data_IF_176895407116
#
_entry.id   IF_176895407116
#
_cell.length_a   1.000
_cell.length_b   1.000
_cell.length_c   1.000
_cell.angle_alpha   90.00
_cell.angle_beta   90.00
_cell.angle_gamma   90.00
#
_symmetry.space_group_name_H-M   'P 1'
#
loop_
_entity.id
_entity.type
_entity.pdbx_description
1 polymer ?
#
# COMPACT_ATOMS: atom_id res chain seq x y z
N UNK A 1 -12.34 -19.00 45.84
CA UNK A 1 -12.15 -18.80 44.44
C UNK A 1 -11.61 -16.85 44.62
N UNK A 2 -9.92 -17.11 44.76
CA UNK A 2 -9.57 -15.41 44.88
C UNK A 2 -10.86 -14.70 43.94
N UNK A 3 -11.20 -13.81 43.95
CA UNK A 3 -12.02 -12.95 42.95
C UNK A 3 -11.08 -12.28 42.14
N UNK A 4 -11.03 -12.14 40.83
CA UNK A 4 -9.61 -11.51 39.86
C UNK A 4 -10.00 -10.27 40.36
N UNK A 5 -9.56 -9.13 41.03
CA UNK A 5 -9.43 -7.98 41.30
C UNK A 5 -8.60 -7.33 41.45
N UNK A 6 -8.24 -7.49 40.19
CA UNK A 6 -7.01 -6.49 39.76
C UNK A 6 -7.08 -6.32 38.36
N UNK A 7 -8.20 -6.09 37.85
CA UNK A 7 -8.90 -5.50 36.44
C UNK A 7 -8.47 -4.23 36.32
N UNK A 8 -7.88 -4.64 34.53
CA UNK A 8 -7.57 -2.61 34.35
C UNK A 8 -8.37 -1.74 34.45
N UNK A 9 -8.72 -0.66 35.40
CA UNK A 9 -9.45 0.07 35.06
C UNK A 9 -10.03 1.24 34.67
N UNK A 10 -8.07 1.77 34.30
CA UNK A 10 -8.59 2.60 33.34
C UNK A 10 -8.08 2.77 32.51
N UNK A 11 -8.49 2.90 31.16
CA UNK A 11 -8.20 3.15 29.68
C UNK A 11 -9.13 3.23 29.40
N UNK A 12 -8.77 3.86 27.73
CA UNK A 12 -9.22 4.28 26.68
C UNK A 12 -10.13 3.41 25.35
N UNK A 13 -10.89 3.58 25.20
CA UNK A 13 -11.81 2.28 23.89
C UNK A 13 -11.86 3.57 22.73
N UNK A 14 -11.68 3.42 22.01
CA UNK A 14 -11.00 3.49 20.20
C UNK A 14 -11.88 2.61 19.22
N UNK A 15 -12.12 3.79 18.75
CA UNK A 15 -12.64 2.93 16.91
C UNK A 15 -12.25 4.47 16.01
N UNK A 16 -12.55 4.19 14.70
CA UNK A 16 -12.12 5.11 13.43
C UNK A 16 -13.09 4.92 12.31
N UNK A 17 -13.43 5.72 11.26
CA UNK A 17 -13.84 5.55 10.60
C UNK A 17 -12.88 6.46 9.28
N UNK A 18 -12.59 5.36 8.10
CA UNK A 18 -12.06 5.93 7.17
C UNK A 18 -12.78 6.02 5.93
N UNK A 19 -12.40 7.75 5.00
CA UNK A 19 -13.08 7.89 3.95
C UNK A 19 -12.78 6.89 2.74
N UNK A 20 -11.78 5.93 2.72
CA UNK A 20 -11.96 5.31 1.37
C UNK A 20 -10.36 4.31 1.98
N UNK A 21 -10.28 3.22 0.97
CA UNK A 21 -9.71 1.54 0.85
C UNK A 21 -8.06 2.15 1.46
N UNK A 22 -7.65 3.40 0.46
CA UNK A 22 -6.29 3.74 1.26
C UNK A 22 -5.95 3.28 3.09
N UNK A 23 -6.67 3.69 3.98
CA UNK A 23 -6.70 3.22 5.17
C UNK A 23 -5.10 3.97 5.56
N UNK A 24 -4.84 5.75 5.08
CA UNK A 24 -3.94 6.38 5.67
C UNK A 24 -4.50 7.77 6.00
N UNK A 25 -6.18 8.14 6.05
CA UNK A 25 -6.27 8.70 6.63
C UNK A 25 -7.77 8.50 7.82
N UNK A 26 -8.38 9.15 8.74
CA UNK A 26 -9.81 9.05 9.45
C UNK A 26 -10.29 10.10 9.09
N UNK A 27 -11.91 9.59 9.01
CA UNK A 27 -12.78 10.37 8.58
C UNK A 27 -13.89 10.88 9.72
N UNK A 28 -13.27 10.19 10.55
CA UNK A 28 -14.30 10.25 12.14
C UNK A 28 -13.24 9.49 13.51
N UNK A 29 -13.32 9.79 14.30
CA UNK A 29 -12.70 9.15 15.66
C UNK A 29 -13.58 9.11 17.13
N UNK A 30 -13.97 8.13 17.45
CA UNK A 30 -15.17 7.94 18.76
C UNK A 30 -14.18 7.54 20.37
N UNK A 31 -13.64 7.98 21.03
CA UNK A 31 -12.87 7.90 22.04
C UNK A 31 -14.15 7.90 23.21
N UNK A 32 -13.83 6.93 24.27
CA UNK A 32 -14.27 6.61 25.42
C UNK A 32 -13.27 6.93 26.75
N UNK A 33 -13.60 7.59 27.10
CA UNK A 33 -12.54 7.65 28.40
C UNK A 33 -13.12 6.82 29.80
N UNK A 34 -12.35 5.63 30.42
CA UNK A 34 -12.56 4.77 31.30
C UNK A 34 -11.69 4.74 32.47
N UNK A 35 -12.42 5.54 33.90
CA UNK A 35 -11.46 5.61 35.46
C UNK A 35 -12.25 4.82 35.85
N UNK A 36 -11.75 4.34 36.84
CA UNK A 36 -11.75 3.65 37.93
C UNK A 36 -12.69 2.39 37.45
N UNK A 37 -13.32 1.92 36.18
CA UNK A 37 -14.07 1.23 35.49
C UNK A 37 -15.38 1.59 35.07
N UNK A 38 -15.52 2.78 35.17
CA UNK A 38 -16.42 3.73 34.48
C UNK A 38 -16.17 4.45 33.69
N UNK A 39 -17.19 4.61 32.76
CA UNK A 39 -17.21 5.71 31.06
C UNK A 39 -17.12 7.14 32.10
N UNK A 40 -16.32 7.88 32.07
CA UNK A 40 -16.57 8.80 32.25
C UNK A 40 -16.29 10.54 31.43
N UNK A 41 -16.14 10.08 30.15
CA UNK A 41 -16.17 11.22 28.97
C UNK A 41 -16.13 10.40 28.13
N UNK A 42 -16.60 11.06 26.94
CA UNK A 42 -16.47 10.59 25.37
C UNK A 42 -16.42 11.65 24.62
N UNK A 43 -15.65 11.32 23.63
CA UNK A 43 -14.21 12.23 22.82
C UNK A 43 -15.23 11.79 20.62
N UNK A 44 -16.15 13.07 20.66
CA UNK A 44 -16.25 12.44 19.03
C UNK A 44 -15.68 13.36 18.36
N UNK A 45 -14.79 13.22 16.95
CA UNK A 45 -15.05 14.62 16.12
C UNK A 45 -15.41 13.74 14.77
N UNK A 46 -15.89 14.63 13.68
CA UNK A 46 -15.83 14.43 12.24
C UNK A 46 -14.35 14.92 12.38
N UNK A 47 -13.53 14.33 11.27
CA UNK A 47 -11.95 14.69 10.79
C UNK A 47 -12.06 14.84 9.40
N UNK A 48 -11.00 15.94 9.20
CA UNK A 48 -11.10 16.39 7.67
C UNK A 48 -10.29 15.88 6.74
N UNK A 49 -10.42 14.71 6.17
CA UNK A 49 -8.90 13.66 6.32
C UNK A 49 -8.24 14.42 4.70
N UNK A 50 -8.49 15.46 4.04
CA UNK A 50 -8.12 15.79 2.60
C UNK A 50 -7.52 15.21 1.77
N UNK A 51 -8.36 14.28 1.61
CA UNK A 51 -8.39 13.03 0.65
C UNK A 51 -9.83 13.08 0.02
N UNK A 52 -10.24 12.06 -0.97
CA UNK A 52 -11.34 12.02 -1.70
C UNK A 52 -12.24 11.01 -0.58
N UNK A 53 -13.25 10.76 -0.76
CA UNK A 53 -14.30 9.43 -0.30
C UNK A 53 -14.53 8.75 -1.44
N UNK A 54 -14.43 7.09 -0.75
CA UNK A 54 -14.90 6.19 -1.81
C UNK A 54 -16.48 6.11 -1.47
N UNK A 55 -17.55 5.61 -2.51
CA UNK A 55 -18.52 5.27 -2.44
C UNK A 55 -19.30 4.43 -1.69
N UNK A 56 -18.20 2.76 -1.59
CA UNK A 56 -18.44 2.09 -0.47
C UNK A 56 -18.01 2.78 1.05
N UNK A 57 -17.21 3.53 1.34
CA UNK A 57 -16.87 3.85 2.55
C UNK A 57 -18.39 4.88 3.46
N UNK A 58 -18.43 6.28 1.91
CA UNK A 58 -19.97 6.92 2.15
C UNK A 58 -20.81 5.99 2.74
N UNK A 59 -21.35 4.66 1.96
CA UNK A 59 -22.72 4.11 2.52
C UNK A 59 -22.60 3.38 3.37
N UNK A 60 -21.34 3.05 3.62
CA UNK A 60 -21.12 2.12 5.21
C UNK A 60 -20.95 2.79 6.29
N UNK A 61 -20.62 4.32 6.56
CA UNK A 61 -20.83 5.34 7.75
C UNK A 61 -21.16 6.10 7.38
N UNK A 62 -21.78 6.27 6.13
CA UNK A 62 -22.78 7.57 6.48
C UNK A 62 -22.21 9.04 6.17
N UNK A 63 -20.61 9.00 6.42
CA UNK A 63 -19.78 10.03 6.11
C UNK A 63 -19.11 10.37 4.75
N UNK A 64 -19.55 11.50 4.57
CA UNK A 64 -19.22 12.33 2.71
C UNK A 64 -18.57 13.63 3.22
N UNK A 65 -17.78 13.67 1.46
CA UNK A 65 -17.15 15.32 1.67
C UNK A 65 -17.55 16.17 2.27
N UNK A 66 -18.75 16.61 2.58
CA UNK A 66 -19.67 17.57 2.77
C UNK A 66 -19.78 17.18 3.94
N UNK A 67 -19.53 16.47 4.86
CA UNK A 67 -19.49 16.49 6.09
C UNK A 67 -18.77 17.00 7.11
N UNK A 68 -17.33 16.77 6.51
CA UNK A 68 -16.38 17.08 7.29
C UNK A 68 -15.28 18.43 6.84
N UNK A 69 -16.38 19.04 5.65
CA UNK A 69 -15.82 20.59 5.00
C UNK A 69 -14.90 21.09 6.47
N UNK A 70 -15.93 21.49 7.14
CA UNK A 70 -15.67 22.53 8.33
C UNK A 70 -15.31 22.03 9.50
N UNK A 71 -14.98 20.58 9.45
CA UNK A 71 -14.27 19.95 10.62
C UNK A 71 -12.82 20.18 11.03
N UNK A 72 -12.35 19.47 11.49
CA UNK A 72 -10.23 19.84 11.98
C UNK A 72 -10.00 18.75 10.99
N UNK A 73 -8.56 18.69 10.61
CA UNK A 73 -7.54 18.15 10.09
C UNK A 73 -7.22 17.22 11.22
N UNK A 74 -6.11 16.10 10.84
CA UNK A 74 -6.28 15.31 11.49
C UNK A 74 -5.16 15.87 12.50
N UNK A 75 -3.70 16.72 12.08
CA UNK A 75 -3.45 17.43 12.86
C UNK A 75 -3.68 17.84 14.15
N UNK A 76 -4.81 18.99 13.74
CA UNK A 76 -5.72 19.84 14.80
C UNK A 76 -6.16 18.99 15.56
N UNK A 77 -6.91 17.72 15.24
CA UNK A 77 -7.67 16.69 16.10
C UNK A 77 -6.53 16.33 17.43
N UNK A 78 -5.37 15.33 16.24
CA UNK A 78 -4.00 14.66 17.10
C UNK A 78 -3.85 15.57 18.23
N UNK A 79 -3.50 16.72 17.98
CA UNK A 79 -3.41 17.55 18.92
C UNK A 79 -3.70 17.86 20.69
N UNK A 80 -4.76 17.42 20.09
CA UNK A 80 -5.86 17.43 21.68
C UNK A 80 -5.96 15.80 21.92
N UNK A 81 -5.57 15.23 21.61
CA UNK A 81 -5.77 13.49 21.69
C UNK A 81 -4.31 12.48 22.24
N UNK A 82 -3.39 13.23 22.07
CA UNK A 82 -2.03 12.70 21.49
C UNK A 82 -1.60 11.88 22.97
N UNK A 83 -1.85 12.87 24.09
CA UNK A 83 -1.14 12.69 25.37
C UNK A 83 -2.37 11.85 25.85
N UNK A 84 -3.76 11.78 26.03
CA UNK A 84 -4.59 10.45 26.05
C UNK A 84 -4.43 9.43 25.27
N UNK A 85 -3.67 9.13 23.82
CA UNK A 85 -3.86 8.04 23.38
C UNK A 85 -2.04 7.50 24.00
N UNK A 86 -1.37 8.54 24.16
CA UNK A 86 0.36 7.79 24.59
C UNK A 86 0.33 7.63 25.84
N UNK A 87 -0.49 7.94 26.67
CA UNK A 87 -0.57 8.04 28.59
C UNK A 87 -1.55 6.82 28.79
N UNK A 88 -2.63 6.06 28.11
CA UNK A 88 -3.04 5.33 28.15
C UNK A 88 -3.56 3.99 27.77
N UNK A 89 -3.51 2.75 28.27
CA UNK A 89 -4.65 1.21 27.28
C UNK A 89 -5.06 1.93 26.30
N UNK A 90 -5.07 1.15 25.18
CA UNK A 90 -5.98 1.85 24.24
C UNK A 90 -6.92 0.17 23.95
N UNK A 91 -7.93 0.39 24.33
CA UNK A 91 -9.03 -0.37 24.01
C UNK A 91 -9.53 -0.65 22.53
N UNK A 92 -10.09 -1.76 21.81
CA UNK A 92 -10.67 -1.71 20.27
C UNK A 92 -10.84 -3.16 20.16
N UNK A 93 -11.84 -3.22 19.40
CA UNK A 93 -11.65 -4.04 18.56
C UNK A 93 -11.52 -4.42 17.01
N UNK A 94 -10.25 -4.68 16.88
CA UNK A 94 -9.14 -5.45 15.88
C UNK A 94 -8.42 -4.06 15.79
N UNK A 95 -8.31 -3.61 16.91
CA UNK A 95 -7.58 -2.06 17.28
C UNK A 95 -5.94 -1.66 16.80
N UNK A 96 -5.36 -2.96 16.30
CA UNK A 96 -4.17 -2.90 15.40
C UNK A 96 -4.37 -2.19 13.69
N UNK A 97 -5.77 -2.69 13.38
CA UNK A 97 -6.22 -1.22 12.66
C UNK A 97 -6.42 -0.16 11.97
N UNK A 98 -6.82 0.43 13.52
CA UNK A 98 -6.95 1.79 13.37
C UNK A 98 -5.86 2.50 14.23
N UNK A 99 -4.93 1.71 14.81
CA UNK A 99 -3.80 2.38 15.45
C UNK A 99 -2.62 2.09 14.00
N UNK A 100 -3.05 1.71 12.62
CA UNK A 100 -2.37 1.77 11.74
C UNK A 100 -2.71 2.84 10.46
N UNK A 101 -3.82 3.29 10.67
CA UNK A 101 -4.70 4.31 9.99
C UNK A 101 -4.04 5.74 10.58
N UNK A 102 -4.13 5.72 12.14
CA UNK A 102 -3.69 6.65 12.90
C UNK A 102 -1.92 6.58 12.93
N UNK A 103 -1.15 6.25 12.67
CA UNK A 103 -0.08 5.69 12.53
C UNK A 103 0.55 6.07 10.66
N UNK A 104 -0.22 5.72 9.78
CA UNK A 104 -0.20 6.24 8.64
C UNK A 104 -0.23 7.59 8.14
N UNK A 105 -1.50 8.34 8.99
CA UNK A 105 -1.90 9.36 8.75
C UNK A 105 -0.76 10.79 9.43
N UNK A 106 0.13 10.06 10.72
CA UNK A 106 1.14 11.16 11.44
C UNK A 106 1.83 10.64 9.84
N UNK A 107 2.32 9.29 9.78
CA UNK A 107 3.28 9.67 8.19
C UNK A 107 2.87 10.51 7.72
N UNK A 108 1.88 10.45 6.76
CA UNK A 108 1.19 11.24 5.51
C UNK A 108 1.70 12.93 6.14
N UNK A 109 1.92 13.16 7.41
CA UNK A 109 1.52 14.77 7.87
C UNK A 109 3.35 15.09 8.13
N UNK A 110 3.87 13.88 8.19
CA UNK A 110 5.04 13.72 8.72
C UNK A 110 5.75 14.02 10.60
N UNK A 111 4.38 13.71 10.96
CA UNK A 111 4.24 13.76 12.39
C UNK A 111 5.04 12.62 13.08
N UNK A 112 5.82 12.42 13.69
CA UNK A 112 6.49 11.76 15.02
C UNK A 112 5.49 10.94 15.47
N UNK A 113 5.49 9.37 14.91
CA UNK A 113 4.74 7.98 15.80
C UNK A 113 5.21 7.51 16.54
N UNK A 114 4.00 7.50 18.07
CA UNK A 114 4.52 6.95 19.31
C UNK A 114 4.45 5.37 19.01
N UNK A 115 5.19 4.50 20.44
CA UNK A 115 4.08 3.41 20.59
C UNK A 115 3.41 3.52 21.07
N UNK A 116 1.82 2.78 21.22
CA UNK A 116 0.45 2.66 21.93
C UNK A 116 0.63 1.56 22.37
N UNK A 117 0.47 1.65 23.51
CA UNK A 117 -0.12 -0.01 24.35
C UNK A 117 -2.03 -0.31 24.25
N UNK A 118 -1.78 -1.51 23.77
CA UNK A 118 -3.09 -1.52 23.57
C UNK A 118 -3.55 -3.17 23.64
N UNK A 119 -4.86 -3.31 24.24
CA UNK A 119 -5.80 -4.50 23.76
C UNK A 119 -7.09 -4.60 23.07
N UNK A 120 -7.01 -5.83 22.43
CA UNK A 120 -7.42 -6.42 21.03
C UNK A 120 -8.76 -6.90 21.92
N UNK A 121 -9.77 -6.48 21.38
CA UNK A 121 -11.03 -7.03 22.14
C UNK A 121 -11.34 -8.50 20.86
N UNK A 122 -11.09 -8.33 19.54
CA UNK A 122 -11.20 -9.60 18.83
C UNK A 122 -10.50 -10.73 19.24
N UNK A 123 -9.07 -10.77 19.58
CA UNK A 123 -8.12 -11.09 19.98
C UNK A 123 -8.84 -12.47 21.22
N UNK A 124 -9.25 -11.15 22.18
CA UNK A 124 -9.96 -12.16 23.39
C UNK A 124 -11.37 -12.73 23.25
N UNK A 125 -12.05 -12.22 21.98
CA UNK A 125 -13.57 -12.93 22.15
C UNK A 125 -13.14 -14.51 21.36
N UNK A 126 -12.00 -14.42 20.25
CA UNK A 126 -11.77 -15.44 19.62
C UNK A 126 -11.23 -16.59 20.68
N UNK A 127 -10.55 -15.90 21.87
CA UNK A 127 -10.23 -17.26 22.85
C UNK A 127 -11.45 -17.56 23.45
N UNK A 128 -12.13 -16.62 24.11
CA UNK A 128 -12.88 -17.01 24.99
C UNK A 128 -14.44 -16.92 24.92
N UNK A 129 -15.06 -16.59 23.39
CA UNK A 129 -16.36 -16.70 22.67
C UNK A 129 -15.98 -17.86 21.82
N UNK A 130 -16.82 -19.06 22.02
CA UNK A 130 -17.50 -19.79 20.73
C UNK A 130 -18.54 -19.50 19.88
N UNK A 131 -17.92 -18.54 18.86
CA UNK A 131 -18.38 -17.88 18.13
C UNK A 131 -18.33 -17.81 16.62
N UNK A 132 -19.39 -17.95 15.77
CA UNK A 132 -19.10 -18.24 13.97
C UNK A 132 -18.55 -17.36 13.52
N UNK A 133 -18.63 -16.25 13.99
CA UNK A 133 -18.12 -14.45 13.90
C UNK A 133 -18.15 -13.87 14.94
N UNK A 134 -16.67 -12.80 14.82
CA UNK A 134 -16.40 -12.27 15.82
C UNK A 134 -16.39 -11.25 15.62
N UNK A 135 -17.35 -10.34 14.48
CA UNK A 135 -17.55 -8.67 13.61
C UNK A 135 -17.97 -8.43 15.43
N UNK A 136 -17.64 -7.26 15.43
CA UNK A 136 -18.49 -6.45 16.91
C UNK A 136 -19.70 -6.07 16.39
N UNK A 137 -20.45 -6.13 15.48
CA UNK A 137 -22.27 -6.12 15.74
C UNK A 137 -22.81 -7.42 15.34
N UNK A 138 -21.76 -8.32 15.31
CA UNK A 138 -22.65 -10.08 15.21
C UNK A 138 -22.38 -10.16 16.89
N UNK A 139 -21.30 -9.71 17.18
CA UNK A 139 -20.99 -9.85 19.22
C UNK A 139 -22.24 -9.36 20.23
N UNK A 140 -22.20 -8.41 19.47
CA UNK A 140 -23.18 -7.27 20.10
C UNK A 140 -24.74 -7.60 19.71
N UNK A 141 -25.10 -8.42 18.84
CA UNK A 141 -26.37 -8.93 18.95
C UNK A 141 -26.73 -10.04 19.45
N UNK A 142 -25.50 -11.19 19.17
CA UNK A 142 -26.29 -12.24 20.01
C UNK A 142 -25.85 -12.84 21.58
N UNK A 143 -24.48 -11.58 22.29
CA UNK A 143 -23.66 -11.99 22.74
C UNK A 143 -24.42 -10.65 23.45
N UNK A 144 -24.41 -9.73 23.71
CA UNK A 144 -24.62 -8.36 24.04
C UNK A 144 -26.49 -8.11 24.44
N UNK A 145 -26.96 -8.66 23.51
CA UNK A 145 -28.20 -9.14 23.28
C UNK A 145 -28.73 -7.70 22.87
N UNK A 146 -28.19 -6.85 21.95
CA UNK A 146 -28.65 -5.47 22.08
C UNK A 146 -28.45 -5.02 20.45
N UNK A 147 -28.81 -3.88 20.10
CA UNK A 147 -28.63 -3.18 18.85
C UNK A 147 -27.93 -2.20 19.02
N UNK A 148 -27.32 -1.46 17.75
CA UNK A 148 -27.04 -0.11 17.82
C UNK A 148 -26.15 0.47 16.60
N UNK A 149 -26.05 1.54 16.58
CA UNK A 149 -25.51 1.88 15.34
C UNK A 149 -24.41 1.85 14.99
N UNK A 150 -23.98 0.27 13.95
CA UNK A 150 -22.98 0.17 13.65
C UNK A 150 -22.09 1.33 13.20
N UNK A 151 -20.91 0.87 12.39
CA UNK A 151 -20.49 1.66 11.55
C UNK A 151 -20.46 3.66 11.99
N UNK A 152 -20.48 3.97 13.76
CA UNK A 152 -20.41 5.27 13.50
C UNK A 152 -19.25 4.90 15.08
N UNK A 153 -18.17 5.50 14.51
CA UNK A 153 -16.88 5.62 15.57
C UNK A 153 -17.01 5.47 17.26
N UNK A 154 -18.33 6.45 17.08
CA UNK A 154 -18.53 6.64 19.03
C UNK A 154 -19.11 5.49 19.77
N UNK A 155 -20.42 5.01 18.74
CA UNK A 155 -21.43 4.05 18.86
C UNK A 155 -20.49 2.40 19.20
N UNK A 156 -19.80 2.41 17.74
CA UNK A 156 -18.78 0.83 18.25
C UNK A 156 -17.46 1.15 19.26
N UNK A 157 -16.98 2.59 19.34
CA UNK A 157 -16.57 2.03 21.07
C UNK A 157 -17.02 2.08 22.45
N UNK A 158 -17.95 2.57 22.18
CA UNK A 158 -18.91 2.44 23.27
C UNK A 158 -19.24 0.86 23.36
N UNK A 159 -20.47 0.16 22.48
CA UNK A 159 -20.07 -1.27 22.67
C UNK A 159 -19.00 -2.21 22.58
N UNK A 160 -17.96 -1.83 22.27
CA UNK A 160 -16.51 -2.26 22.47
C UNK A 160 -16.08 -2.73 23.33
N UNK A 161 -16.58 -0.76 24.86
CA UNK A 161 -16.24 -0.80 26.05
C UNK A 161 -17.44 -2.05 26.62
N UNK A 162 -18.46 -2.17 26.25
CA UNK A 162 -19.42 -2.96 27.08
C UNK A 162 -18.96 -4.37 26.91
N UNK A 163 -18.29 -5.33 25.54
CA UNK A 163 -17.93 -6.15 25.20
C UNK A 163 -16.66 -6.05 26.00
N UNK A 164 -15.71 -5.42 26.21
CA UNK A 164 -14.36 -5.26 26.79
C UNK A 164 -14.51 -5.82 28.58
N UNK A 165 -15.47 -4.55 29.06
CA UNK A 165 -15.95 -5.28 30.72
C UNK A 165 -16.72 -7.20 30.61
N UNK A 166 -17.55 -7.38 29.31
CA UNK A 166 -18.02 -8.86 29.79
C UNK A 166 -16.75 -9.61 29.61
N UNK A 167 -16.24 -9.73 28.23
CA UNK A 167 -14.26 -10.32 28.27
C UNK A 167 -13.48 -10.26 29.94
N UNK A 168 -13.48 -9.39 30.76
CA UNK A 168 -12.80 -9.05 31.98
C UNK A 168 -13.26 -10.31 32.67
N UNK A 169 -14.39 -10.71 32.72
CA UNK A 169 -14.75 -12.45 33.23
C UNK A 169 -14.31 -13.40 33.03
N UNK A 170 -13.64 -13.45 31.75
CA UNK A 170 -13.28 -14.62 31.26
C UNK A 170 -11.33 -14.79 31.34
N UNK A 171 -11.00 -13.74 30.90
CA UNK A 171 -9.31 -13.29 31.02
C UNK A 171 -8.91 -12.08 31.89
N UNK A 172 -8.04 -12.16 32.74
CA UNK A 172 -7.51 -10.84 33.25
C UNK A 172 -6.47 -10.27 32.07
N UNK A 173 -7.02 -8.78 31.96
CA UNK A 173 -6.52 -8.19 30.45
C UNK A 173 -5.13 -7.79 30.77
N UNK A 174 -4.47 -7.50 31.26
CA UNK A 174 -3.21 -7.24 32.28
C UNK A 174 -2.23 -8.25 31.40
N UNK A 175 -3.05 -9.64 31.32
CA UNK A 175 -1.74 -10.57 30.47
C UNK A 175 -1.38 -10.61 29.29
N UNK A 176 -2.67 -9.65 28.53
CA UNK A 176 -2.93 -9.66 26.89
C UNK A 176 -2.27 -7.90 25.89
N UNK A 177 -2.67 -7.36 27.17
CA UNK A 177 -1.49 -5.72 26.92
C UNK A 177 -0.37 -6.03 25.28
N UNK A 178 -0.27 -5.53 24.64
CA UNK A 178 0.27 -5.45 23.83
C UNK A 178 1.25 -4.19 23.38
N UNK A 179 2.51 -3.88 22.91
CA UNK A 179 2.48 -2.71 22.50
C UNK A 179 2.87 -2.91 21.11
N UNK A 180 1.77 -1.60 20.49
CA UNK A 180 1.87 -1.36 19.09
C UNK A 180 3.08 -0.59 18.75
N UNK A 181 4.17 -1.17 17.60
CA UNK A 181 5.23 -0.04 17.30
C UNK A 181 4.83 -0.11 15.78
N UNK A 182 4.89 1.29 15.10
CA UNK A 182 4.57 1.47 13.59
C UNK A 182 5.87 1.12 13.10
N UNK A 183 5.58 0.13 12.38
CA UNK A 183 7.09 -0.04 11.65
C UNK A 183 6.62 0.22 10.26
N UNK A 184 6.98 1.36 9.75
CA UNK A 184 6.75 1.73 8.23
C UNK A 184 7.31 0.02 7.51
N UNK A 185 6.10 -0.77 7.09
CA UNK A 185 6.39 -1.92 6.44
C UNK A 185 7.24 -1.69 5.31
N UNK A 186 8.30 -1.25 5.37
CA UNK A 186 9.19 -1.23 3.73
C UNK A 186 8.86 -2.83 2.78
N UNK A 187 8.11 -3.91 3.43
CA UNK A 187 7.35 -4.72 3.50
C UNK A 187 5.73 -5.14 2.61
N UNK A 188 5.30 -3.87 3.21
CA UNK A 188 3.42 -4.60 2.98
C UNK A 188 3.31 -3.18 1.91
N UNK A 189 3.77 -1.78 1.33
CA UNK A 189 3.24 -1.45 0.15
C UNK A 189 4.26 -1.82 -1.16
N UNK A 190 4.06 -3.36 -0.95
CA UNK A 190 5.11 -3.84 -2.22
C UNK A 190 3.58 -4.21 -3.05
N UNK A 191 3.40 -3.56 -3.69
CA UNK A 191 2.44 -3.79 -5.04
C UNK A 191 3.13 -4.05 -5.34
N UNK A 192 3.40 -5.72 -6.10
CA UNK A 192 4.25 -6.31 -6.94
C UNK A 192 4.31 -5.89 -8.22
N UNK A 193 3.20 -5.47 -9.07
CA UNK A 193 2.84 -4.61 -10.08
C UNK A 193 3.65 -3.72 -10.04
N UNK A 194 3.94 -2.83 -9.29
CA UNK A 194 4.26 -1.90 -9.32
C UNK A 194 5.75 -1.40 -9.24
N UNK A 195 6.12 -2.65 -8.64
CA UNK A 195 8.01 -3.07 -8.52
C UNK A 195 8.00 -4.21 -9.67
N UNK A 196 7.39 -4.62 -10.76
CA UNK A 196 7.62 -5.46 -11.72
C UNK A 196 7.58 -3.86 -12.68
N UNK A 197 6.94 -3.15 -12.60
CA UNK A 197 6.34 -1.92 -13.39
C UNK A 197 7.57 -1.29 -13.58
N UNK A 198 8.43 -0.97 -12.16
CA UNK A 198 9.61 0.03 -12.06
C UNK A 198 10.62 -0.48 -12.93
N UNK A 199 10.58 -1.86 -12.70
CA UNK A 199 11.63 -3.00 -13.36
C UNK A 199 11.61 -2.71 -14.59
N UNK A 200 10.81 -3.14 -15.21
CA UNK A 200 10.08 -3.21 -16.45
C UNK A 200 10.40 -1.86 -17.15
N UNK A 201 10.20 -0.60 -16.61
CA UNK A 201 10.13 1.09 -16.73
C UNK A 201 11.29 0.92 -17.51
N UNK A 202 12.92 0.46 -16.36
CA UNK A 202 13.97 0.50 -16.28
C UNK A 202 14.92 0.12 -16.93
N UNK A 203 14.07 -1.44 -17.54
CA UNK A 203 14.25 -1.97 -19.19
C UNK A 203 13.67 -1.01 -20.36
N UNK A 204 13.30 -0.74 -20.65
CA UNK A 204 12.18 0.24 -21.44
C UNK A 204 13.52 1.69 -21.85
N UNK A 205 14.11 2.08 -20.98
CA UNK A 205 14.61 3.36 -20.99
C UNK A 205 16.17 3.01 -20.93
N UNK A 206 16.37 1.69 -20.84
CA UNK A 206 18.05 1.43 -20.67
C UNK A 206 18.16 1.74 -22.57
N UNK A 207 17.33 1.01 -23.16
CA UNK A 207 17.83 1.07 -24.93
C UNK A 207 17.19 2.60 -25.34
N UNK A 208 16.50 3.52 -24.90
CA UNK A 208 16.67 5.17 -25.00
C UNK A 208 18.48 5.27 -25.17
N UNK A 209 19.57 4.72 -24.51
CA UNK A 209 20.90 4.88 -24.30
C UNK A 209 21.21 4.73 -25.63
N UNK A 210 20.97 3.67 -26.71
CA UNK A 210 21.55 3.59 -27.57
C UNK A 210 21.48 4.31 -28.74
N UNK A 211 20.18 4.32 -29.10
CA UNK A 211 19.66 5.26 -30.44
C UNK A 211 19.63 6.81 -29.70
N UNK A 212 19.41 7.62 -31.04
CA UNK A 212 19.32 9.18 -31.28
C UNK A 212 18.05 9.24 -31.00
N UNK A 213 16.92 8.74 -31.80
CA UNK A 213 15.16 9.13 -31.77
C UNK A 213 14.37 8.73 -31.56
N UNK A 214 13.57 8.66 -30.35
CA UNK A 214 12.32 8.20 -30.33
C UNK A 214 11.37 7.79 -31.52
N UNK A 215 10.98 6.89 -32.00
CA UNK A 215 9.64 6.25 -33.29
C UNK A 215 8.70 6.46 -32.30
N UNK A 216 7.46 6.03 -33.34
CA UNK A 216 6.13 6.50 -32.48
C UNK A 216 5.75 5.18 -31.79
N UNK A 217 6.41 3.96 -32.55
CA UNK A 217 6.11 2.42 -31.37
C UNK A 217 6.54 2.80 -30.02
N UNK A 218 7.81 3.29 -29.98
CA UNK A 218 8.39 3.41 -28.82
C UNK A 218 7.65 4.56 -27.77
N UNK A 219 7.30 5.31 -28.27
CA UNK A 219 6.42 6.66 -27.68
C UNK A 219 5.29 5.94 -27.52
N UNK A 220 4.52 5.21 -27.85
CA UNK A 220 3.05 4.18 -27.45
C UNK A 220 3.47 3.40 -26.38
N UNK A 221 4.32 2.77 -26.65
CA UNK A 221 5.32 1.61 -25.33
C UNK A 221 5.37 2.56 -24.38
N UNK A 222 5.98 3.87 -24.37
CA UNK A 222 6.13 4.28 -22.96
C UNK A 222 4.58 5.10 -22.67
N UNK A 223 3.89 5.65 -23.33
CA UNK A 223 2.77 6.26 -23.27
C UNK A 223 1.88 5.08 -22.45
N UNK A 224 1.41 3.76 -23.12
CA UNK A 224 1.01 2.63 -22.72
C UNK A 224 1.16 2.20 -21.06
N UNK A 225 2.56 2.26 -20.79
CA UNK A 225 3.11 2.33 -18.96
C UNK A 225 2.82 3.57 -18.65
N UNK A 226 3.10 4.77 -18.64
CA UNK A 226 2.20 5.42 -18.19
C UNK A 226 0.81 5.76 -17.80
N UNK A 227 0.13 5.31 -18.75
CA UNK A 227 -1.42 5.40 -18.60
C UNK A 227 -1.90 4.23 -17.66
N UNK A 228 -1.30 2.86 -17.75
CA UNK A 228 -1.33 2.22 -16.70
C UNK A 228 -0.58 2.22 -15.70
N UNK A 229 0.36 2.94 -15.11
CA UNK A 229 1.36 2.91 -14.05
C UNK A 229 0.29 4.84 -13.34
N UNK A 230 -0.19 5.55 -14.12
CA UNK A 230 -0.52 6.76 -13.55
C UNK A 230 -1.13 6.38 -11.93
N UNK A 231 -1.97 5.98 -11.55
CA UNK A 231 -2.41 5.63 -10.46
C UNK A 231 -1.59 5.30 -9.23
N UNK A 232 -0.47 5.66 -9.08
CA UNK A 232 0.34 5.60 -8.60
C UNK A 232 1.14 6.83 -8.28
N UNK A 233 0.27 8.04 -8.81
CA UNK A 233 0.81 9.68 -8.85
C UNK A 233 1.19 9.91 -7.44
N UNK A 234 0.75 8.91 -6.51
CA UNK A 234 0.71 9.20 -4.46
C UNK A 234 1.91 8.71 -4.22
N UNK A 235 2.91 7.64 -5.12
CA UNK A 235 3.88 6.98 -4.70
C UNK A 235 4.96 7.82 -5.05
N UNK A 236 5.72 8.00 -3.38
CA UNK A 236 7.02 9.39 -3.57
C UNK A 236 8.59 8.51 -4.49
N UNK A 237 8.06 7.63 -4.91
CA UNK A 237 9.02 7.26 -6.16
C UNK A 237 8.59 7.23 -7.62
N UNK A 238 7.39 6.95 -7.29
CA UNK A 238 6.29 6.76 -9.07
C UNK A 238 6.03 7.76 -9.13
N UNK A 239 5.77 8.99 -8.06
CA UNK A 239 5.54 10.12 -8.59
C UNK A 239 6.53 11.44 -9.38
N UNK A 240 8.13 11.06 -9.10
CA UNK A 240 8.77 11.91 -9.62
C UNK A 240 8.92 11.38 -10.92
N UNK A 241 8.84 9.82 -11.17
CA UNK A 241 8.87 9.50 -12.98
C UNK A 241 7.53 9.41 -13.42
N UNK A 242 6.90 9.26 -12.89
CA UNK A 242 5.18 10.14 -13.78
C UNK A 242 5.60 11.41 -14.42
N UNK A 243 5.74 12.17 -13.26
CA UNK A 243 5.97 14.04 -13.85
C UNK A 243 6.81 13.96 -14.95
N UNK A 244 8.00 13.16 -14.83
CA UNK A 244 8.88 12.95 -15.87
C UNK A 244 8.46 12.53 -16.79
N UNK A 245 7.83 11.56 -16.90
CA UNK A 245 7.26 10.47 -17.94
C UNK A 245 6.15 11.67 -18.74
N UNK A 246 5.39 12.14 -18.14
CA UNK A 246 3.96 13.36 -18.53
C UNK A 246 4.47 14.56 -19.30
N UNK A 247 5.82 14.82 -19.03
CA UNK A 247 6.79 15.95 -19.48
C UNK A 247 7.18 15.75 -20.82
N UNK A 248 7.67 14.46 -20.50
CA UNK A 248 8.18 13.58 -22.46
C UNK A 248 7.20 13.70 -23.48
N UNK A 249 6.34 12.88 -22.61
CA UNK A 249 4.73 12.80 -23.15
C UNK A 249 3.98 14.16 -23.58
N UNK A 250 3.98 14.96 -23.10
CA UNK A 250 3.21 16.09 -23.23
C UNK A 250 3.83 17.22 -24.04
N UNK A 251 5.13 17.54 -24.00
CA UNK A 251 5.85 18.30 -25.21
C UNK A 251 5.97 17.38 -26.89
N UNK A 252 5.35 17.74 -27.21
CA UNK A 252 5.07 17.49 -28.68
C UNK A 252 6.25 18.02 -29.45
N UNK A 253 7.09 17.35 -30.44
CA UNK A 253 8.44 17.28 -31.01
C UNK A 253 9.69 17.74 -29.98
N UNK A 254 10.08 18.29 -29.03
CA UNK A 254 11.45 19.09 -28.46
C UNK A 254 11.83 17.48 -28.11
N UNK A 255 11.84 16.56 -27.39
CA UNK A 255 12.09 15.47 -26.39
C UNK A 255 12.12 14.10 -27.15
N UNK A 256 12.39 14.57 -28.38
CA UNK A 256 12.00 13.17 -29.02
C UNK A 256 13.80 12.34 -28.90
N UNK A 257 14.21 12.87 -28.21
CA UNK A 257 16.18 12.46 -27.95
C UNK A 257 15.90 11.55 -26.79
N UNK A 258 16.32 10.39 -27.12
CA UNK A 258 15.82 9.29 -26.82
C UNK A 258 17.17 9.15 -25.22
N UNK A 259 18.63 9.81 -25.49
CA UNK A 259 19.68 10.18 -24.80
C UNK A 259 18.99 10.61 -23.41
N UNK A 260 18.18 11.90 -24.00
CA UNK A 260 17.35 12.82 -22.54
C UNK A 260 16.27 12.51 -21.67
N UNK A 261 15.62 11.54 -22.52
CA UNK A 261 14.58 10.46 -21.85
C UNK A 261 15.57 9.44 -20.65
N UNK A 262 16.81 8.81 -21.34
CA UNK A 262 17.07 8.29 -20.62
C UNK A 262 18.12 8.57 -19.11
N UNK A 263 18.57 9.85 -19.33
CA UNK A 263 19.12 10.74 -18.34
C UNK A 263 18.29 11.55 -17.65
N UNK A 264 16.70 11.42 -17.35
CA UNK A 264 15.98 12.16 -16.92
C UNK A 264 15.53 10.78 -15.84
N UNK A 265 15.81 9.07 -16.58
CA UNK A 265 15.46 8.26 -15.53
C UNK A 265 17.07 7.34 -15.09
N UNK A 266 18.02 8.45 -14.93
CA UNK A 266 19.54 8.03 -14.12
C UNK A 266 19.26 7.85 -12.68
N UNK A 267 18.25 8.11 -12.19
CA UNK A 267 18.37 7.97 -10.50
C UNK A 267 17.01 6.45 -10.51
N UNK A 268 16.70 5.91 -10.93
CA UNK A 268 16.41 5.01 -11.15
C UNK A 268 17.14 4.01 -11.17
N UNK A 269 17.89 3.73 -10.13
CA UNK A 269 18.82 2.43 -9.30
C UNK A 269 17.51 1.64 -8.81
N UNK A 270 17.29 0.32 -9.00
CA UNK A 270 16.89 -0.91 -8.80
C UNK A 270 16.64 -0.56 -7.15
N UNK A 271 15.71 -1.23 -6.79
CA UNK A 271 14.95 -2.04 -5.43
C UNK A 271 16.17 -3.09 -4.99
N UNK A 272 16.20 -3.26 -4.27
CA UNK A 272 17.21 -4.10 -3.31
C UNK A 272 16.29 -5.31 -2.72
N UNK A 273 14.95 -5.68 -2.88
CA UNK A 273 14.14 -6.45 -2.66
C UNK A 273 13.98 -7.40 -3.08
N UNK A 274 14.14 -7.42 -4.38
CA UNK A 274 14.18 -9.32 -4.69
C UNK A 274 15.26 -10.27 -5.04
N UNK A 275 15.42 -11.39 -5.41
CA UNK A 275 16.70 -12.25 -5.79
C UNK A 275 17.09 -11.30 -6.64
N UNK A 276 18.37 -11.49 -6.68
CA UNK A 276 18.84 -11.00 -8.29
C UNK A 276 18.80 -11.60 -9.64
N UNK A 277 18.31 -12.49 -9.31
CA UNK A 277 17.51 -13.02 -10.89
C UNK A 277 16.07 -13.16 -11.29
N UNK A 278 15.27 -12.73 -10.21
CA UNK A 278 14.02 -12.27 -10.85
C UNK A 278 14.11 -10.76 -11.31
N UNK A 279 14.54 -9.66 -10.57
CA UNK A 279 14.79 -8.80 -11.03
C UNK A 279 15.86 -8.34 -12.29
N UNK A 280 16.63 -9.32 -12.81
CA UNK A 280 17.01 -8.99 -14.45
C UNK A 280 15.93 -9.60 -14.99
N UNK A 281 15.66 -10.51 -15.01
CA UNK A 281 14.35 -11.01 -15.61
C UNK A 281 13.52 -9.93 -16.02
N UNK A 282 13.22 -9.00 -14.87
CA UNK A 282 12.08 -7.78 -15.01
C UNK A 282 12.53 -6.69 -16.23
N UNK A 283 13.78 -6.76 -15.91
CA UNK A 283 14.33 -5.45 -16.60
C UNK A 283 14.40 -6.05 -17.91
N UNK A 284 14.81 -7.17 -17.86
CA UNK A 284 14.97 -7.74 -19.50
C UNK A 284 14.10 -7.40 -20.41
N UNK A 285 12.81 -8.08 -19.66
CA UNK A 285 11.99 -7.85 -20.32
C UNK A 285 11.23 -6.83 -20.59
N UNK A 286 11.51 -5.13 -20.05
CA UNK A 286 11.30 -4.34 -20.76
C UNK A 286 12.34 -4.26 -21.93
N UNK A 287 13.81 -4.38 -21.56
CA UNK A 287 14.25 -4.16 -23.14
C UNK A 287 14.18 -5.24 -24.17
N UNK A 288 13.77 -6.15 -24.16
CA UNK A 288 12.46 -7.28 -25.24
C UNK A 288 11.54 -6.06 -25.75
N UNK A 289 10.38 -5.64 -25.05
CA UNK A 289 9.69 -4.82 -25.32
C UNK A 289 10.22 -3.71 -26.44
N UNK A 290 11.10 -2.98 -25.95
CA UNK A 290 11.78 -1.83 -26.27
C UNK A 290 12.11 -1.69 -27.55
N UNK A 291 12.25 -3.30 -28.06
CA UNK A 291 13.44 -3.55 -29.51
C UNK A 291 12.23 -4.63 -30.27
N UNK A 292 11.61 -5.23 -29.66
CA UNK A 292 10.25 -5.62 -30.26
C UNK A 292 9.13 -4.73 -30.69
N UNK A 293 9.33 -3.49 -30.25
CA UNK A 293 8.22 -2.49 -30.62
C UNK A 293 8.43 -2.07 -31.51
N UNK A 294 10.04 -1.35 -32.53
CA UNK A 294 10.49 -0.79 -33.34
C UNK A 294 10.08 -1.98 -34.85
N UNK A 295 9.98 -1.67 -35.69
CA UNK A 295 9.51 -1.94 -37.19
C UNK A 295 10.84 -2.90 -37.77
N UNK A 296 11.63 -2.49 -37.15
CA UNK A 296 12.87 -3.22 -37.92
C UNK A 296 13.82 -3.42 -36.72
N UNK A 297 14.27 -4.32 -36.32
CA UNK A 297 15.72 -5.04 -35.64
C UNK A 297 17.17 -4.60 -36.23
N UNK A 298 17.67 -3.91 -34.91
CA UNK A 298 18.88 -3.46 -35.27
C UNK A 298 19.97 -4.29 -35.05
N UNK A 299 20.84 -4.25 -35.54
CA UNK A 299 22.15 -4.97 -35.38
C UNK A 299 22.90 -4.16 -34.00
N UNK A 300 22.88 -3.16 -33.98
CA UNK A 300 23.00 -2.52 -32.42
C UNK A 300 22.42 -3.20 -31.40
N UNK A 301 20.93 -3.26 -31.61
CA UNK A 301 20.10 -3.68 -30.87
C UNK A 301 20.47 -5.66 -30.05
N UNK A 302 20.94 -6.54 -31.41
CA UNK A 302 21.48 -7.46 -30.49
C UNK A 302 22.49 -7.34 -29.73
N UNK A 303 23.47 -6.63 -30.33
CA UNK A 303 24.80 -6.38 -29.88
C UNK A 303 24.44 -6.14 -28.35
N UNK A 304 23.27 -5.36 -27.93
CA UNK A 304 23.44 -4.80 -26.76
C UNK A 304 22.66 -5.29 -25.61
N UNK A 305 21.24 -6.35 -26.56
CA UNK A 305 20.80 -7.29 -25.87
C UNK A 305 21.58 -8.96 -24.94
N UNK A 306 22.53 -8.73 -25.79
CA UNK A 306 24.05 -9.82 -25.59
C UNK A 306 24.93 -9.64 -24.76
N UNK A 307 25.53 -8.06 -25.16
CA UNK A 307 26.29 -7.51 -23.67
C UNK A 307 25.30 -7.05 -22.24
N UNK A 308 24.07 -7.10 -21.97
CA UNK A 308 23.39 -7.15 -20.82
C UNK A 308 22.82 -8.36 -20.51
N UNK A 309 22.82 -9.28 -20.85
CA UNK A 309 22.91 -11.18 -20.70
C UNK A 309 23.83 -11.41 -19.79
N UNK A 310 25.58 -10.70 -20.47
CA UNK A 310 26.46 -11.55 -20.12
C UNK A 310 26.80 -10.80 -18.83
N UNK A 311 26.97 -9.52 -19.26
CA UNK A 311 27.18 -8.72 -17.77
C UNK A 311 25.81 -8.80 -16.39
N UNK A 312 25.17 -9.53 -16.64
CA UNK A 312 23.96 -9.49 -15.77
C UNK A 312 24.27 -11.44 -15.36
N UNK A 313 24.66 -12.46 -15.90
CA UNK A 313 25.34 -13.85 -15.81
C UNK A 313 23.02 -14.53 -16.05
N UNK A 314 22.57 -13.93 -17.31
CA UNK A 314 21.32 -14.84 -17.17
C UNK A 314 21.29 -15.94 -17.91
N UNK A 315 21.26 -17.02 -17.03
CA UNK A 315 21.21 -18.41 -17.42
C UNK A 315 20.26 -19.20 -17.66
N UNK A 316 19.02 -18.51 -18.62
CA UNK A 316 17.69 -19.25 -18.68
C UNK A 316 17.76 -20.01 -19.55
N UNK A 317 17.15 -21.29 -19.80
CA UNK A 317 17.29 -21.92 -20.60
C UNK A 317 16.44 -21.46 -21.83
N UNK A 318 15.12 -20.83 -21.81
CA UNK A 318 14.53 -20.50 -22.64
C UNK A 318 15.33 -19.53 -23.93
N UNK A 319 16.51 -19.02 -23.09
CA UNK A 319 17.35 -18.29 -23.62
C UNK A 319 18.26 -18.53 -24.25
N UNK A 320 18.89 -19.76 -24.07
CA UNK A 320 19.90 -20.44 -24.60
C UNK A 320 19.09 -21.15 -25.87
N UNK A 321 18.00 -21.01 -25.84
CA UNK A 321 17.01 -21.76 -27.54
C UNK A 321 16.83 -20.64 -28.17
N UNK A 322 17.19 -19.29 -28.08
CA UNK A 322 17.40 -17.89 -28.72
C UNK A 322 18.77 -17.80 -28.71
N UNK A 323 19.60 -18.09 -28.25
CA UNK A 323 21.14 -18.12 -28.59
C UNK A 323 21.51 -19.04 -29.23
N UNK A 324 21.02 -20.15 -29.70
CA UNK A 324 21.26 -21.26 -30.42
C UNK A 324 20.80 -20.72 -32.43
N UNK A 325 19.36 -20.47 -32.46
CA UNK A 325 18.80 -20.03 -33.12
C UNK A 325 19.44 -18.78 -33.98
N UNK A 326 19.86 -17.22 -32.94
CA UNK A 326 20.92 -16.18 -33.79
C UNK A 326 22.02 -16.92 -34.74
N UNK A 327 22.26 -17.79 -34.44
CA UNK A 327 23.23 -18.88 -35.32
C UNK A 327 22.77 -19.60 -36.70
N UNK A 328 21.69 -19.30 -36.96
CA UNK A 328 21.04 -19.80 -38.37
C UNK A 328 20.43 -19.05 -38.70
N UNK A 329 20.83 -18.43 -39.99
CA UNK A 329 20.62 -17.54 -41.26
C UNK A 329 19.34 -17.72 -41.90
N UNK A 330 18.87 -18.91 -41.31
CA UNK A 330 16.93 -18.97 -41.67
C UNK A 330 15.71 -18.41 -40.82
N UNK A 331 16.68 -17.57 -39.90
CA UNK A 331 15.36 -17.65 -38.55
C UNK A 331 15.22 -16.38 -38.46
N UNK A 332 13.93 -15.72 -38.33
CA UNK A 332 13.89 -14.63 -38.01
C UNK A 332 13.69 -14.21 -36.21
N UNK A 333 14.58 -13.66 -36.17
CA UNK A 333 15.06 -12.82 -34.83
C UNK A 333 14.46 -12.33 -34.03
N UNK A 334 13.50 -11.19 -35.12
CA UNK A 334 12.06 -10.55 -34.54
C UNK A 334 11.32 -10.99 -33.96
N UNK A 335 10.89 -12.37 -34.15
CA UNK A 335 10.02 -13.44 -34.04
C UNK A 335 10.24 -13.99 -32.66
N UNK A 336 11.83 -14.56 -32.90
CA UNK A 336 12.33 -15.43 -31.58
C UNK A 336 11.96 -14.46 -30.36
N UNK A 337 12.41 -13.22 -30.40
CA UNK A 337 12.44 -11.60 -29.29
C UNK A 337 11.00 -11.63 -28.62
N UNK A 338 9.86 -11.76 -29.74
CA UNK A 338 8.44 -11.99 -29.49
C UNK A 338 7.93 -12.79 -28.50
N UNK A 339 8.38 -14.28 -29.08
CA UNK A 339 7.94 -15.19 -28.34
C UNK A 339 8.85 -15.43 -27.33
N UNK A 340 9.70 -15.09 -26.90
CA UNK A 340 10.33 -15.08 -25.55
C UNK A 340 9.79 -14.03 -24.59
N UNK A 341 9.15 -13.06 -25.68
CA UNK A 341 8.82 -11.93 -24.42
C UNK A 341 7.23 -12.18 -24.10
N UNK A 342 6.75 -13.40 -25.13
CA UNK A 342 5.25 -13.46 -24.45
C UNK A 342 5.82 -14.50 -23.25
N UNK A 343 7.22 -15.12 -23.19
CA UNK A 343 7.29 -16.67 -22.42
C UNK A 343 7.32 -15.84 -21.11
N UNK A 344 8.23 -14.67 -21.05
CA UNK A 344 8.69 -13.64 -19.74
C UNK A 344 7.40 -13.12 -19.26
N UNK A 345 6.15 -12.56 -20.28
CA UNK A 345 4.97 -12.28 -19.48
C UNK A 345 4.05 -13.18 -18.52
N UNK A 346 4.01 -14.55 -19.01
CA UNK A 346 3.46 -15.35 -18.48
C UNK A 346 3.91 -16.06 -17.06
N UNK A 347 5.98 -15.73 -16.94
CA UNK A 347 6.63 -16.24 -16.10
C UNK A 347 6.58 -15.59 -15.12
N UNK A 348 6.38 -14.30 -14.98
CA UNK A 348 6.45 -12.77 -14.27
C UNK A 348 4.87 -12.31 -13.79
N UNK A 349 3.79 -12.72 -14.12
CA UNK A 349 2.45 -12.59 -13.59
C UNK A 349 2.40 -13.92 -12.70
#
# INVERSE_FOLDING_TARGET
METLVDSMKDYIVLDLETPNRYSDGASSMGIVIVEDGCAVEHKYSLINPETHFDEFNIAFTGIGPEDVVDAPTFPEYYDEIKDLLQDNIIVGQNITFDLSVISKTLTRYGMPIPSFKYYCTLNSAKRNLDLPCNKLSYIVHNVLNTTYNAHNAMADAEMTNELFKLLTNYENPKNYIQTYSYRPNCKRDFDRKLDYNFNYLYGLVQKAKIDDEITDNYYDLLYSWYVNNKCYNNHPLLENVLLKLEYILDESESLKNRKEVAESFRQIKRSPKYNASLLKLQVFKGIIDSVCCEDELKEEDIVFIEKWIDSNNINDKSFKKFKKEENNDDVDMNECLMDYSDFLEGYLQ
#
